data_IF_621107748949
#
_entry.id   IF_621107748949
#
_cell.length_a   1.000
_cell.length_b   1.000
_cell.length_c   1.000
_cell.angle_alpha   90.00
_cell.angle_beta   90.00
_cell.angle_gamma   90.00
#
_symmetry.space_group_name_H-M   'P 1'
#
loop_
_entity.id
_entity.type
_entity.pdbx_description
1 polymer ?
#
# COMPACT_ATOMS: atom_id res chain seq x y z
N UNK A 1 -2.14 -10.71 -50.68
CA UNK A 1 -1.76 -8.66 -50.28
C UNK A 1 -1.84 -8.46 -51.23
N UNK A 2 -2.92 -6.90 -50.68
CA UNK A 2 -2.90 -5.77 -51.35
C UNK A 2 -1.61 -5.10 -51.05
N UNK A 3 -1.16 -3.99 -51.81
CA UNK A 3 -0.65 -2.41 -51.72
C UNK A 3 -1.13 -1.88 -50.47
N UNK A 4 -2.39 -1.35 -50.33
CA UNK A 4 -2.89 -1.31 -49.55
C UNK A 4 -3.28 -1.71 -47.96
N UNK A 5 -2.80 -3.20 -47.60
CA UNK A 5 -2.81 -3.70 -46.52
C UNK A 5 -1.10 -3.16 -45.92
N UNK A 6 -0.38 -3.85 -46.88
CA UNK A 6 0.94 -2.84 -46.77
C UNK A 6 1.27 -1.48 -46.62
N UNK A 7 0.61 -0.38 -47.21
CA UNK A 7 0.99 1.01 -47.13
C UNK A 7 0.40 1.11 -45.60
N UNK A 8 -0.73 0.47 -45.14
CA UNK A 8 -1.31 1.02 -43.42
C UNK A 8 -0.28 0.58 -42.46
N UNK A 9 0.61 -0.24 -43.29
CA UNK A 9 1.52 -0.86 -41.36
C UNK A 9 2.60 1.04 -41.07
N UNK A 10 3.00 0.65 -40.11
CA UNK A 10 4.09 1.47 -39.26
C UNK A 10 5.40 1.90 -40.11
N UNK A 11 5.50 0.31 -40.26
CA UNK A 11 6.88 -0.17 -40.93
C UNK A 11 7.11 0.42 -42.11
N UNK A 12 5.81 0.50 -43.05
CA UNK A 12 5.91 0.58 -44.39
C UNK A 12 5.43 2.14 -44.71
N UNK A 13 5.15 2.48 -43.90
CA UNK A 13 4.99 4.24 -43.86
C UNK A 13 5.38 5.44 -44.90
N UNK A 14 5.14 5.69 -45.71
CA UNK A 14 5.83 6.87 -47.10
C UNK A 14 7.00 6.22 -47.49
N UNK A 15 6.81 4.66 -47.24
CA UNK A 15 7.90 4.28 -48.50
C UNK A 15 7.38 4.01 -49.52
N UNK A 16 8.19 4.15 -50.87
CA UNK A 16 7.66 3.53 -52.03
C UNK A 16 8.29 2.70 -51.72
N UNK A 17 6.73 1.33 -52.28
CA UNK A 17 6.68 0.26 -51.94
C UNK A 17 6.98 -0.74 -53.22
N UNK A 18 7.20 -0.15 -54.81
CA UNK A 18 7.57 -0.94 -55.67
C UNK A 18 8.65 -1.80 -55.91
N UNK A 19 9.73 -0.98 -55.09
CA UNK A 19 10.94 -1.67 -55.46
C UNK A 19 11.28 -2.87 -54.57
N UNK A 20 10.10 -2.81 -53.66
CA UNK A 20 10.07 -4.15 -52.67
C UNK A 20 9.21 -4.64 -52.69
N UNK A 21 8.28 -5.08 -53.58
CA UNK A 21 7.04 -6.00 -53.74
C UNK A 21 7.39 -7.63 -54.01
N UNK A 22 8.50 -7.52 -54.75
CA UNK A 22 9.10 -8.93 -54.92
C UNK A 22 9.00 -9.27 -53.51
N UNK A 23 10.24 -8.55 -52.81
CA UNK A 23 10.99 -8.95 -51.37
C UNK A 23 9.79 -9.22 -50.52
N UNK A 24 8.88 -8.57 -50.05
CA UNK A 24 7.65 -8.87 -49.14
C UNK A 24 6.91 -9.55 -49.72
N UNK A 25 6.36 -10.03 -51.23
CA UNK A 25 5.98 -11.32 -51.26
C UNK A 25 6.82 -12.37 -50.77
N UNK A 26 7.90 -12.36 -50.94
CA UNK A 26 8.69 -13.77 -50.65
C UNK A 26 8.68 -13.86 -49.01
N UNK A 27 7.88 -13.04 -48.45
CA UNK A 27 7.29 -13.64 -46.63
C UNK A 27 5.81 -14.55 -46.86
N UNK A 28 5.92 -14.97 -45.85
CA UNK A 28 5.10 -16.01 -45.39
C UNK A 28 3.76 -15.09 -44.76
N UNK A 29 2.71 -15.49 -45.50
CA UNK A 29 1.16 -15.19 -44.67
C UNK A 29 1.07 -16.33 -43.65
N UNK A 30 0.44 -16.00 -42.47
CA UNK A 30 -0.12 -17.02 -41.59
C UNK A 30 -1.25 -16.19 -41.28
N UNK A 31 -2.20 -17.18 -40.84
CA UNK A 31 -4.07 -17.26 -40.64
C UNK A 31 -3.89 -17.82 -39.09
N UNK A 32 -4.38 -17.14 -38.19
CA UNK A 32 -3.56 -17.48 -36.73
C UNK A 32 -5.59 -17.65 -36.38
N UNK A 33 -6.17 -18.47 -35.61
CA UNK A 33 -7.10 -18.37 -35.18
C UNK A 33 -7.61 -17.66 -34.07
N UNK A 34 -8.41 -17.64 -33.21
CA UNK A 34 -8.29 -16.80 -31.78
C UNK A 34 -7.86 -17.70 -30.87
N UNK A 35 -6.87 -17.10 -30.15
CA UNK A 35 -6.25 -18.05 -28.78
C UNK A 35 -5.00 -18.97 -29.40
N UNK A 36 -4.79 -18.64 -30.73
CA UNK A 36 -3.50 -19.07 -31.33
C UNK A 36 -2.24 -18.29 -30.97
N UNK A 37 -0.96 -19.13 -30.39
CA UNK A 37 0.20 -18.09 -30.02
C UNK A 37 1.01 -18.02 -31.23
N UNK A 38 1.30 -16.98 -31.66
CA UNK A 38 2.73 -16.46 -32.68
C UNK A 38 3.81 -16.96 -32.47
N UNK A 39 3.84 -16.14 -31.47
CA UNK A 39 5.48 -16.08 -30.27
C UNK A 39 5.02 -16.52 -29.12
N UNK A 40 5.74 -17.92 -28.68
CA UNK A 40 6.12 -18.18 -27.43
C UNK A 40 7.32 -17.16 -26.31
N UNK A 41 7.26 -17.09 -24.93
CA UNK A 41 8.15 -16.45 -24.45
C UNK A 41 9.04 -17.58 -24.14
N UNK A 42 10.50 -16.93 -23.94
CA UNK A 42 11.91 -17.50 -24.14
C UNK A 42 12.73 -18.24 -25.02
N UNK A 43 11.53 -17.90 -26.29
CA UNK A 43 12.08 -18.58 -27.61
C UNK A 43 13.22 -17.63 -27.99
N UNK A 44 13.74 -18.41 -28.86
CA UNK A 44 14.89 -17.68 -30.12
C UNK A 44 13.88 -16.72 -31.03
N UNK A 45 13.74 -15.87 -31.52
CA UNK A 45 12.64 -15.61 -32.71
C UNK A 45 13.38 -14.47 -33.47
N UNK A 46 13.88 -14.90 -34.79
CA UNK A 46 14.59 -14.32 -35.71
C UNK A 46 13.25 -12.85 -36.90
N UNK A 47 12.21 -13.26 -36.72
CA UNK A 47 10.60 -13.19 -37.73
C UNK A 47 10.17 -12.08 -37.21
N UNK A 48 9.82 -10.97 -37.82
CA UNK A 48 9.52 -9.93 -37.93
C UNK A 48 8.04 -9.84 -38.36
N UNK A 49 6.59 -9.82 -37.34
CA UNK A 49 5.12 -10.10 -38.12
C UNK A 49 4.92 -8.91 -38.30
N UNK A 50 3.86 -8.26 -39.73
CA UNK A 50 3.24 -7.44 -39.49
C UNK A 50 1.79 -7.71 -39.43
N UNK A 51 0.94 -7.39 -38.70
CA UNK A 51 -0.48 -7.75 -38.93
C UNK A 51 -0.86 -6.71 -39.52
N UNK A 52 -1.89 -7.78 -40.80
CA UNK A 52 -2.42 -7.12 -41.85
C UNK A 52 -4.01 -7.30 -41.59
N UNK A 53 -4.63 -7.87 -40.59
CA UNK A 53 -5.41 -8.26 -40.34
C UNK A 53 -5.97 -8.37 -39.17
N UNK A 54 -7.57 -8.50 -38.46
CA UNK A 54 -7.30 -9.08 -36.57
C UNK A 54 -6.47 -8.34 -35.76
N UNK A 55 -6.12 -8.56 -34.59
CA UNK A 55 -5.46 -8.49 -33.70
C UNK A 55 -4.50 -9.24 -32.57
N UNK A 56 -3.69 -9.12 -32.14
CA UNK A 56 -2.84 -9.42 -31.59
C UNK A 56 -2.34 -9.31 -29.85
N UNK A 57 -2.47 -9.79 -28.87
CA UNK A 57 -2.66 -9.57 -27.69
C UNK A 57 -1.17 -9.64 -26.96
N UNK A 58 -0.44 -9.13 -26.31
CA UNK A 58 0.84 -9.07 -26.07
C UNK A 58 0.76 -9.60 -24.37
N UNK A 59 1.00 -10.74 -23.66
CA UNK A 59 0.93 -10.87 -22.53
C UNK A 59 2.08 -11.67 -21.87
N UNK A 60 2.23 -11.55 -20.55
CA UNK A 60 3.47 -12.11 -20.00
C UNK A 60 3.66 -13.60 -19.34
N UNK A 61 2.13 -13.25 -19.25
CA UNK A 61 1.54 -15.15 -18.97
C UNK A 61 0.24 -15.59 -19.70
N UNK A 62 -0.45 -16.57 -19.73
CA UNK A 62 -1.85 -16.52 -20.76
C UNK A 62 -2.48 -15.95 -19.87
N UNK A 63 -2.87 -16.23 -18.84
CA UNK A 63 -3.52 -16.20 -17.70
C UNK A 63 -3.86 -14.82 -17.06
N UNK A 64 -2.88 -13.49 -17.32
CA UNK A 64 -2.73 -12.70 -16.83
C UNK A 64 -3.77 -11.48 -17.77
N UNK A 65 -4.07 -10.39 -18.01
CA UNK A 65 -4.60 -9.37 -18.78
C UNK A 65 -3.38 -8.89 -19.84
N UNK A 66 -3.64 -8.50 -20.60
CA UNK A 66 -2.63 -8.23 -21.90
C UNK A 66 -1.94 -6.62 -21.54
N UNK A 67 -0.01 -6.82 -21.67
CA UNK A 67 0.15 -5.36 -21.37
C UNK A 67 -0.08 -4.75 -22.53
N UNK A 68 -0.49 -5.21 -23.94
CA UNK A 68 -0.61 -4.73 -24.81
C UNK A 68 -1.85 -5.20 -26.10
N UNK A 69 -2.09 -4.62 -26.85
CA UNK A 69 -3.10 -4.95 -27.78
C UNK A 69 -2.40 -4.34 -29.04
N UNK A 70 -2.07 -5.13 -30.09
CA UNK A 70 -1.70 -4.46 -31.28
C UNK A 70 -3.09 -4.78 -32.46
N UNK A 71 -2.93 -4.21 -33.43
CA UNK A 71 -4.15 -4.12 -34.60
C UNK A 71 -2.73 -3.69 -35.71
N UNK A 72 -3.54 -3.91 -37.32
CA UNK A 72 -3.69 -3.76 -38.43
C UNK A 72 -2.43 -2.23 -38.67
N UNK A 73 -1.34 -3.10 -39.42
CA UNK A 73 -0.24 -1.70 -39.71
C UNK A 73 0.87 -1.92 -38.38
N UNK A 74 0.69 -2.79 -37.18
CA UNK A 74 1.23 -3.13 -36.22
C UNK A 74 2.27 -3.99 -36.05
N UNK A 75 3.61 -4.32 -35.95
CA UNK A 75 4.13 -5.22 -35.69
C UNK A 75 5.13 -5.94 -34.50
N UNK A 76 5.26 -6.73 -34.71
CA UNK A 76 5.71 -7.86 -33.54
C UNK A 76 6.38 -8.72 -33.48
N UNK A 77 7.74 -9.00 -33.16
CA UNK A 77 8.95 -9.43 -32.77
C UNK A 77 10.02 -9.18 -33.32
N UNK A 78 10.27 -7.31 -33.22
CA UNK A 78 11.01 -6.36 -33.52
C UNK A 78 11.98 -6.56 -32.96
N UNK A 79 12.29 -6.74 -31.65
CA UNK A 79 12.96 -6.72 -29.98
C UNK A 79 14.03 -7.86 -30.22
N UNK A 80 13.48 -8.99 -30.29
CA UNK A 80 14.09 -10.10 -30.46
C UNK A 80 14.49 -10.30 -31.49
N UNK A 81 14.24 -9.45 -33.05
CA UNK A 81 14.70 -9.37 -34.29
C UNK A 81 15.98 -8.81 -33.83
N UNK A 82 16.25 -7.68 -33.32
CA UNK A 82 17.12 -6.00 -33.15
C UNK A 82 18.14 -6.70 -32.53
N UNK A 83 17.75 -7.16 -31.25
CA UNK A 83 18.97 -7.63 -30.03
C UNK A 83 19.26 -9.39 -30.16
N UNK A 84 18.91 -9.89 -30.98
CA UNK A 84 18.86 -11.22 -30.88
C UNK A 84 18.50 -12.27 -29.44
N UNK A 85 17.96 -11.68 -28.63
CA UNK A 85 17.30 -11.96 -27.11
C UNK A 85 16.73 -12.98 -27.90
N UNK A 86 16.11 -13.38 -26.51
CA UNK A 86 14.93 -14.56 -26.46
C UNK A 86 13.63 -13.70 -26.02
N UNK A 87 12.94 -13.71 -26.79
CA UNK A 87 11.47 -13.15 -26.74
C UNK A 87 10.86 -12.96 -25.16
N UNK A 88 10.16 -12.15 -24.83
CA UNK A 88 9.97 -11.25 -23.65
C UNK A 88 8.54 -11.57 -22.67
N UNK A 89 7.96 -11.89 -24.54
CA UNK A 89 6.08 -11.87 -23.98
C UNK A 89 5.46 -12.79 -24.93
N UNK A 90 4.09 -13.64 -24.49
CA UNK A 90 3.72 -13.87 -25.31
C UNK A 90 2.77 -13.62 -26.99
N UNK A 91 2.93 -13.78 -28.04
CA UNK A 91 1.76 -12.53 -28.76
C UNK A 91 0.57 -13.96 -29.34
N UNK A 92 -0.44 -13.20 -29.11
CA UNK A 92 -1.69 -14.56 -28.92
C UNK A 92 -2.24 -13.79 -29.83
N UNK A 93 -3.47 -14.60 -30.63
CA UNK A 93 -4.19 -13.93 -31.85
C UNK A 93 -5.72 -13.53 -30.45
N UNK A 94 -6.09 -12.24 -30.58
CA UNK A 94 -7.30 -11.89 -29.90
C UNK A 94 -8.25 -12.03 -30.75
N UNK A 95 -8.19 -12.69 -31.95
CA UNK A 95 -9.33 -12.55 -32.91
C UNK A 95 -8.56 -13.19 -33.61
N UNK A 96 -9.61 -13.65 -34.82
CA UNK A 96 -8.61 -14.55 -35.98
C UNK A 96 -8.28 -12.99 -36.31
N UNK A 97 -7.06 -14.04 -37.34
CA UNK A 97 -5.56 -12.46 -37.23
C UNK A 97 -5.21 -12.92 -38.30
N UNK A 98 -4.44 -12.17 -39.21
CA UNK A 98 -3.78 -12.51 -40.22
C UNK A 98 -1.82 -11.95 -40.33
N UNK A 99 -1.27 -12.12 -40.58
CA UNK A 99 0.12 -11.81 -40.53
C UNK A 99 1.02 -11.99 -41.84
N UNK A 100 1.59 -11.38 -41.96
CA UNK A 100 3.22 -11.16 -42.62
C UNK A 100 4.45 -11.72 -42.02
N UNK A 101 4.65 -12.26 -41.90
CA UNK A 101 5.84 -13.28 -41.77
C UNK A 101 7.14 -12.52 -42.32
N UNK A 102 8.21 -11.68 -41.94
CA UNK A 102 9.22 -11.54 -42.75
C UNK A 102 10.80 -11.83 -42.02
N UNK A 103 11.14 -12.90 -42.21
CA UNK A 103 12.41 -13.45 -41.79
C UNK A 103 13.71 -12.43 -41.65
N UNK A 104 14.54 -13.00 -41.25
CA UNK A 104 15.42 -12.46 -40.81
C UNK A 104 16.45 -11.43 -42.33
N UNK A 105 16.25 -12.56 -43.31
CA UNK A 105 17.14 -12.37 -44.49
C UNK A 105 15.88 -11.46 -45.58
N UNK A 106 15.02 -11.27 -45.82
CA UNK A 106 14.09 -10.07 -45.73
C UNK A 106 14.38 -8.81 -45.43
N UNK A 107 14.22 -9.23 -44.00
CA UNK A 107 14.29 -8.21 -43.04
C UNK A 107 15.47 -6.76 -43.33
N UNK A 108 16.79 -7.87 -43.55
CA UNK A 108 18.15 -7.27 -43.25
C UNK A 108 18.16 -6.69 -45.17
N UNK A 109 17.37 -7.67 -45.64
CA UNK A 109 17.58 -7.00 -47.43
C UNK A 109 16.81 -5.42 -47.29
N UNK A 110 15.65 -5.26 -46.35
CA UNK A 110 14.60 -4.27 -46.85
C UNK A 110 15.26 -3.01 -45.91
N UNK A 111 15.74 -3.21 -44.86
CA UNK A 111 16.60 -2.58 -43.48
C UNK A 111 18.17 -1.85 -44.61
N UNK A 112 18.80 -2.36 -45.17
CA UNK A 112 20.05 -2.03 -46.18
C UNK A 112 19.29 -1.00 -47.31
N UNK A 113 18.48 -1.44 -48.01
CA UNK A 113 17.96 -0.71 -48.73
C UNK A 113 17.32 0.53 -48.62
N UNK A 114 16.58 0.68 -47.49
CA UNK A 114 15.59 1.52 -47.59
C UNK A 114 16.07 2.68 -46.07
N UNK A 115 16.46 3.52 -46.35
CA UNK A 115 16.39 4.08 -44.66
C UNK A 115 15.35 4.87 -43.87
N UNK A 116 14.69 4.72 -44.75
CA UNK A 116 12.94 5.19 -44.20
C UNK A 116 12.26 4.17 -43.46
N UNK A 117 12.22 2.69 -44.06
CA UNK A 117 11.84 1.41 -43.28
C UNK A 117 12.48 1.62 -41.74
N UNK A 118 14.09 1.51 -41.79
CA UNK A 118 15.12 1.59 -40.77
C UNK A 118 14.40 2.66 -40.04
N UNK A 119 14.14 3.90 -40.44
CA UNK A 119 13.62 4.79 -39.27
C UNK A 119 12.32 4.71 -39.12
N UNK A 120 11.57 3.99 -39.85
CA UNK A 120 9.92 3.60 -39.52
C UNK A 120 10.46 2.51 -38.32
N UNK A 121 10.92 1.46 -38.26
CA UNK A 121 11.25 1.20 -37.03
C UNK A 121 12.00 1.50 -36.12
N UNK A 122 12.96 1.36 -35.93
CA UNK A 122 13.04 3.25 -34.95
C UNK A 122 12.15 3.97 -34.04
N UNK A 123 11.47 4.46 -35.23
CA UNK A 123 9.70 5.26 -34.74
C UNK A 123 8.89 4.40 -33.64
N UNK A 124 9.08 2.72 -34.37
CA UNK A 124 8.15 1.64 -33.72
C UNK A 124 8.89 1.57 -32.07
N UNK A 125 9.96 0.95 -32.08
CA UNK A 125 10.70 1.40 -31.02
C UNK A 125 10.50 2.03 -29.73
N UNK A 126 10.56 3.53 -30.36
CA UNK A 126 10.45 4.96 -29.38
C UNK A 126 9.17 4.94 -29.28
N UNK A 127 8.03 4.67 -30.12
CA UNK A 127 6.85 4.77 -29.39
C UNK A 127 6.61 3.44 -28.22
N UNK A 128 7.35 2.42 -28.12
CA UNK A 128 7.15 1.53 -27.23
C UNK A 128 8.00 1.62 -26.05
N UNK A 129 8.88 2.59 -25.99
CA UNK A 129 9.66 2.85 -24.79
C UNK A 129 9.12 4.20 -24.20
N UNK A 130 8.43 5.01 -24.57
CA UNK A 130 7.37 5.75 -24.26
C UNK A 130 5.54 5.27 -23.94
N UNK A 131 5.50 4.59 -24.55
CA UNK A 131 4.44 3.42 -23.64
C UNK A 131 4.63 3.17 -22.33
N UNK A 132 5.82 2.40 -22.22
CA UNK A 132 6.24 1.55 -21.00
C UNK A 132 6.35 2.53 -19.56
N UNK A 133 7.51 3.72 -20.43
CA UNK A 133 7.71 4.79 -18.87
C UNK A 133 6.62 5.41 -18.83
N UNK A 134 5.05 5.43 -19.70
CA UNK A 134 4.06 6.35 -19.14
C UNK A 134 3.06 5.47 -18.73
N UNK A 135 3.60 4.40 -18.66
CA UNK A 135 2.61 3.13 -17.55
C UNK A 135 3.42 2.92 -16.19
N UNK A 136 4.62 2.92 -16.27
CA UNK A 136 5.31 3.12 -14.78
C UNK A 136 5.05 4.27 -13.99
N UNK A 137 5.15 5.79 -14.77
CA UNK A 137 4.79 6.84 -14.13
C UNK A 137 3.58 7.05 -13.45
N UNK A 138 1.79 6.15 -14.11
CA UNK A 138 0.79 5.89 -14.34
C UNK A 138 1.01 5.11 -12.18
N UNK A 139 2.06 4.14 -12.51
CA UNK A 139 2.12 2.91 -11.34
C UNK A 139 2.54 3.49 -10.39
N UNK A 140 3.51 4.46 -10.49
CA UNK A 140 4.02 5.36 -8.89
C UNK A 140 3.00 6.49 -9.00
N UNK A 141 2.49 6.94 -9.69
CA UNK A 141 1.52 7.86 -9.27
C UNK A 141 0.27 7.57 -8.41
N UNK A 142 -0.37 5.62 -8.73
CA UNK A 142 -1.48 5.26 -8.46
C UNK A 142 -0.55 4.86 -6.47
N UNK A 143 0.18 3.94 -6.60
CA UNK A 143 1.39 3.31 -5.61
C UNK A 143 1.17 4.88 -4.57
N UNK A 144 1.80 5.99 -4.87
CA UNK A 144 1.45 7.49 -4.26
C UNK A 144 0.30 7.87 -3.46
N UNK A 145 -0.73 7.49 -4.40
CA UNK A 145 -2.20 7.90 -4.01
C UNK A 145 -2.77 6.92 -2.58
N UNK A 146 -2.22 5.31 -3.34
CA UNK A 146 -2.59 4.19 -2.24
C UNK A 146 -1.61 4.62 -0.89
N UNK A 147 -0.44 4.97 -1.06
CA UNK A 147 0.49 5.95 0.20
C UNK A 147 0.04 6.77 0.77
N UNK A 148 -0.68 7.68 0.37
CA UNK A 148 -1.15 8.72 0.89
C UNK A 148 -2.54 8.01 2.09
N UNK A 149 -3.39 7.68 1.03
CA UNK A 149 -4.41 6.74 1.40
C UNK A 149 -4.15 6.02 2.66
N UNK A 150 -3.07 4.98 2.28
CA UNK A 150 -2.55 4.49 4.25
C UNK A 150 -2.09 5.44 5.30
N UNK A 151 -1.66 6.39 4.80
CA UNK A 151 -1.58 7.62 5.99
C UNK A 151 -2.79 8.10 6.47
N UNK A 152 -3.87 8.54 5.71
CA UNK A 152 -5.33 8.68 6.16
C UNK A 152 -5.36 7.95 7.17
N UNK A 153 -5.09 6.33 6.88
CA UNK A 153 -6.03 5.37 7.66
C UNK A 153 -5.02 4.62 8.72
N UNK A 154 -3.86 5.55 8.85
CA UNK A 154 -3.28 5.20 10.59
C UNK A 154 -3.47 6.78 11.70
N UNK A 155 -3.96 7.69 11.14
CA UNK A 155 -4.28 8.83 11.71
C UNK A 155 -6.13 8.81 12.51
N UNK A 156 -5.78 9.19 13.07
CA UNK A 156 -7.89 9.81 13.62
C UNK A 156 -8.19 11.70 13.41
N UNK A 157 -8.61 11.39 12.20
CA UNK A 157 -9.34 12.67 11.80
C UNK A 157 -9.40 13.42 12.36
N UNK A 158 -10.39 13.28 14.17
CA UNK A 158 -10.95 14.53 14.48
C UNK A 158 -9.20 15.07 15.89
N UNK A 159 -8.71 14.20 16.22
CA UNK A 159 -7.68 14.50 17.11
C UNK A 159 -5.92 14.83 16.38
N UNK A 160 -6.10 13.81 15.21
CA UNK A 160 -4.62 14.29 14.78
C UNK A 160 -3.78 13.08 14.96
N UNK A 161 -4.26 12.38 16.68
CA UNK A 161 -3.20 11.73 16.64
C UNK A 161 -3.42 9.88 16.02
N UNK A 162 -2.39 9.28 16.06
CA UNK A 162 -2.93 7.85 15.80
C UNK A 162 -3.90 6.95 15.89
N UNK A 163 -4.37 6.42 14.93
CA UNK A 163 -6.02 5.78 15.09
C UNK A 163 -5.39 4.09 15.78
N UNK A 164 -6.72 3.48 16.80
CA UNK A 164 -6.67 2.15 16.98
C UNK A 164 -5.92 1.19 16.53
N UNK A 165 -6.05 1.29 14.77
CA UNK A 165 -5.56 -0.10 13.65
C UNK A 165 -3.76 0.24 13.40
N UNK A 166 -3.46 1.61 13.74
CA UNK A 166 -2.25 1.63 13.94
C UNK A 166 -1.23 1.27 15.03
N UNK A 167 -2.14 1.50 16.31
CA UNK A 167 -1.85 1.24 17.62
C UNK A 167 -1.46 -0.35 17.64
N UNK A 168 -2.63 -0.79 17.34
CA UNK A 168 -2.42 -2.38 17.32
C UNK A 168 -1.09 -3.11 16.49
N UNK A 169 -0.97 -2.75 15.66
CA UNK A 169 0.06 -3.05 14.43
C UNK A 169 1.57 -2.97 15.67
N UNK A 170 1.67 -1.62 15.93
CA UNK A 170 2.70 -0.77 17.05
C UNK A 170 2.76 -2.14 17.87
N UNK A 171 1.65 -2.11 19.06
CA UNK A 171 1.83 -3.07 20.22
C UNK A 171 2.32 -4.37 19.82
N UNK A 172 2.39 -5.32 18.65
CA UNK A 172 2.68 -6.50 18.12
C UNK A 172 4.51 -6.11 18.26
N UNK A 173 4.91 -5.11 17.40
CA UNK A 173 6.27 -4.91 17.15
C UNK A 173 6.94 -4.63 18.63
N UNK A 174 6.12 -3.99 19.29
CA UNK A 174 6.84 -3.80 20.67
C UNK A 174 7.15 -4.86 21.81
N UNK A 175 5.97 -5.70 21.60
CA UNK A 175 6.01 -6.97 22.21
C UNK A 175 7.75 -7.74 22.08
N UNK A 176 7.15 -7.90 21.20
CA UNK A 176 8.83 -8.27 19.86
C UNK A 176 9.65 -8.30 20.34
N UNK A 177 10.40 -7.03 20.46
CA UNK A 177 11.04 -6.12 20.69
C UNK A 177 11.69 -6.43 21.90
N UNK A 178 10.58 -6.25 22.93
CA UNK A 178 10.73 -6.12 24.51
C UNK A 178 11.04 -8.29 24.94
N UNK A 179 10.26 -8.54 24.09
CA UNK A 179 10.80 -10.24 24.56
C UNK A 179 12.28 -10.35 24.24
N UNK A 180 12.65 -9.87 23.10
CA UNK A 180 13.97 -10.28 22.37
C UNK A 180 15.09 -9.77 23.22
N UNK A 181 14.94 -8.30 23.45
CA UNK A 181 15.88 -7.04 24.37
C UNK A 181 15.37 -7.29 25.65
N UNK A 182 14.64 -7.95 26.57
CA UNK A 182 14.54 -8.70 27.71
C UNK A 182 14.32 -7.24 28.80
N UNK A 183 13.61 -6.23 27.91
CA UNK A 183 13.29 -4.27 28.65
C UNK A 183 11.90 -4.95 28.93
N UNK A 184 11.36 -3.94 29.86
CA UNK A 184 9.92 -3.82 30.24
C UNK A 184 9.21 -2.90 29.09
N UNK A 185 7.85 -3.09 29.09
CA UNK A 185 7.21 -2.34 28.18
C UNK A 185 5.47 -2.26 29.25
N UNK A 186 5.46 -1.00 28.96
CA UNK A 186 3.69 -0.59 29.83
C UNK A 186 3.34 -0.14 29.20
N UNK A 187 1.49 -0.36 29.07
CA UNK A 187 0.64 0.72 28.26
C UNK A 187 0.01 1.31 29.29
N UNK A 188 -0.63 2.56 28.94
CA UNK A 188 -1.61 3.23 29.45
C UNK A 188 -2.75 3.53 29.24
N UNK A 189 -4.17 3.04 29.32
CA UNK A 189 -5.13 3.19 28.63
C UNK A 189 -5.76 4.65 29.71
N UNK A 190 -6.13 5.55 29.05
CA UNK A 190 -6.86 7.30 29.41
C UNK A 190 -8.41 7.04 29.32
N UNK A 191 -9.04 6.65 29.90
CA UNK A 191 -10.51 7.29 29.67
C UNK A 191 -10.50 9.11 30.54
N UNK A 192 -11.54 9.29 29.32
CA UNK A 192 -12.28 11.04 30.43
C UNK A 192 -13.62 9.99 30.78
N UNK A 193 -13.29 10.69 32.02
CA UNK A 193 -14.58 10.70 33.16
C UNK A 193 -16.01 11.58 32.79
N UNK A 194 -16.95 10.64 33.12
CA UNK A 194 -18.63 11.23 32.30
C UNK A 194 -18.40 12.18 31.04
N UNK A 195 -17.68 11.47 30.38
CA UNK A 195 -17.67 12.25 28.60
C UNK A 195 -18.97 11.84 28.25
N UNK A 196 -19.82 10.96 28.40
CA UNK A 196 -21.12 10.50 28.03
C UNK A 196 -22.10 11.88 28.64
N UNK A 197 -21.99 12.01 29.73
CA UNK A 197 -23.04 13.09 30.61
C UNK A 197 -23.05 14.16 29.85
N UNK A 198 -21.71 14.38 29.87
CA UNK A 198 -21.29 16.12 28.97
C UNK A 198 -21.22 16.01 27.91
N UNK A 199 -21.09 14.75 26.66
CA UNK A 199 -21.78 15.04 25.66
C UNK A 199 -23.42 15.00 25.50
N UNK A 200 -24.22 14.28 26.43
CA UNK A 200 -25.54 14.34 26.07
C UNK A 200 -26.14 15.92 26.65
N UNK A 201 -25.23 16.41 27.55
CA UNK A 201 -25.96 17.74 27.74
C UNK A 201 -25.38 18.80 27.13
N UNK A 202 -24.12 18.78 26.21
CA UNK A 202 -23.24 19.75 25.73
C UNK A 202 -23.39 19.74 24.11
N UNK A 203 -23.95 19.06 23.93
CA UNK A 203 -24.22 18.22 22.44
C UNK A 203 -22.48 17.69 21.65
N UNK A 204 -22.64 17.46 20.69
CA UNK A 204 -21.53 16.69 20.03
C UNK A 204 -20.42 17.41 20.05
N UNK A 205 -20.59 18.64 19.17
CA UNK A 205 -19.55 19.56 18.88
C UNK A 205 -18.92 19.99 20.09
N UNK A 206 -19.45 20.14 21.56
CA UNK A 206 -19.09 20.35 22.79
C UNK A 206 -18.02 19.32 22.54
N UNK A 207 -18.43 17.86 22.77
CA UNK A 207 -17.42 16.32 23.03
C UNK A 207 -16.21 16.35 21.91
N UNK A 208 -16.58 16.82 20.93
CA UNK A 208 -15.34 16.73 20.28
C UNK A 208 -14.40 17.72 19.99
N UNK A 209 -14.93 18.96 20.84
CA UNK A 209 -13.62 20.36 21.17
C UNK A 209 -13.14 19.22 22.81
N UNK A 210 -13.95 18.98 23.48
CA UNK A 210 -12.85 18.40 24.42
C UNK A 210 -12.18 16.95 24.02
N UNK A 211 -12.06 16.22 22.86
CA UNK A 211 -11.31 15.27 22.62
C UNK A 211 -10.12 16.28 21.81
N UNK A 212 -10.33 17.18 21.26
CA UNK A 212 -9.33 17.73 20.54
C UNK A 212 -8.41 18.50 21.74
N UNK A 213 -9.03 18.68 22.52
CA UNK A 213 -7.88 19.59 23.28
C UNK A 213 -7.17 18.34 24.45
N UNK A 214 -7.66 17.51 24.79
CA UNK A 214 -6.84 16.20 25.51
C UNK A 214 -5.63 16.12 24.64
N UNK A 215 -6.41 15.59 23.55
CA UNK A 215 -5.19 15.16 22.30
C UNK A 215 -3.71 16.22 22.33
N UNK A 216 -4.79 17.73 22.36
CA UNK A 216 -3.37 18.59 22.35
C UNK A 216 -2.17 18.08 23.50
N UNK A 217 -3.22 18.53 24.52
CA UNK A 217 -2.84 18.40 26.08
C UNK A 217 -1.57 16.74 25.76
N UNK A 218 -2.46 15.70 25.69
CA UNK A 218 -1.39 14.39 25.76
C UNK A 218 -0.31 14.72 24.54
N UNK A 219 -0.73 15.10 23.59
CA UNK A 219 0.90 15.27 22.54
C UNK A 219 1.92 16.27 23.49
N UNK A 220 1.58 17.02 23.91
CA UNK A 220 2.57 17.95 24.39
C UNK A 220 3.19 17.66 25.57
N UNK A 221 2.75 16.24 26.28
CA UNK A 221 2.99 16.04 26.89
C UNK A 221 3.64 14.86 27.18
N UNK A 222 3.51 13.87 26.00
CA UNK A 222 4.36 12.59 25.59
C UNK A 222 5.55 12.56 25.12
N UNK A 223 7.03 12.19 25.24
CA UNK A 223 8.02 12.38 25.32
C UNK A 223 8.07 11.59 23.40
N UNK A 224 9.45 11.99 23.17
CA UNK A 224 9.81 10.71 21.74
C UNK A 224 10.12 9.66 22.03
N UNK A 225 9.43 8.81 21.19
CA UNK A 225 9.40 7.29 21.57
C UNK A 225 8.65 6.22 22.18
N UNK A 226 7.58 7.49 23.32
CA UNK A 226 6.38 7.21 23.54
C UNK A 226 5.40 7.53 22.61
N UNK A 227 4.55 6.37 22.17
CA UNK A 227 3.24 6.73 21.09
C UNK A 227 1.86 6.43 21.72
N UNK A 228 1.63 7.58 21.48
CA UNK A 228 0.00 7.97 21.49
C UNK A 228 -0.92 7.74 20.81
N UNK A 229 -1.99 7.00 20.80
CA UNK A 229 -3.27 7.02 19.71
C UNK A 229 -4.47 7.41 20.56
N UNK A 230 -5.48 7.57 19.66
CA UNK A 230 -6.97 7.69 20.18
C UNK A 230 -7.30 6.19 19.73
N UNK A 231 -8.11 5.44 20.65
CA UNK A 231 -8.44 4.30 20.90
C UNK A 231 -9.22 4.02 21.20
N UNK A 232 -10.54 4.67 21.55
CA UNK A 232 -12.10 4.51 21.64
C UNK A 232 -12.95 5.20 21.26
N UNK A 233 -13.66 5.81 21.73
CA UNK A 233 -14.93 6.34 21.49
C UNK A 233 -14.51 8.19 22.40
N UNK A 234 -13.95 7.68 23.54
CA UNK A 234 -13.80 8.65 24.71
C UNK A 234 -12.34 8.07 25.59
N UNK A 235 -11.50 7.74 24.75
CA UNK A 235 -10.76 6.70 25.25
C UNK A 235 -9.33 6.99 24.30
N UNK A 236 -7.95 7.20 25.34
CA UNK A 236 -6.71 7.22 24.27
C UNK A 236 -5.55 6.02 25.16
N UNK A 237 -4.69 5.75 24.15
CA UNK A 237 -3.86 4.82 24.71
C UNK A 237 -2.31 4.88 24.59
N UNK A 238 -1.61 4.70 25.50
CA UNK A 238 0.05 5.27 24.87
C UNK A 238 0.86 4.15 25.49
N UNK A 239 1.70 3.74 24.37
CA UNK A 239 2.25 2.41 24.21
C UNK A 239 3.98 3.21 25.21
N UNK A 240 4.49 2.42 26.10
CA UNK A 240 5.69 2.99 26.99
C UNK A 240 6.79 1.81 26.68
N UNK A 241 7.42 2.11 26.00
CA UNK A 241 9.06 1.08 26.22
C UNK A 241 10.05 1.52 26.62
N UNK A 242 11.12 -0.12 27.10
CA UNK A 242 12.00 -0.01 28.21
C UNK A 242 10.91 1.27 29.44
N UNK A 243 9.63 0.74 29.86
CA UNK A 243 9.03 1.85 31.11
C UNK A 243 8.43 0.43 31.92
N UNK A 244 9.01 0.30 32.79
CA UNK A 244 8.09 -0.36 33.91
C UNK A 244 7.25 0.08 34.56
N UNK A 245 6.29 -1.18 35.65
CA UNK A 245 4.95 -0.08 36.11
C UNK A 245 5.11 1.17 37.12
N UNK A 246 6.59 0.94 38.03
CA UNK A 246 5.95 2.22 38.63
C UNK A 246 6.45 3.21 38.03
N UNK A 247 7.73 3.58 37.03
CA UNK A 247 7.54 4.42 35.87
C UNK A 247 6.53 4.74 34.66
N UNK A 248 5.64 3.69 34.64
CA UNK A 248 4.20 4.11 34.18
C UNK A 248 3.52 5.29 34.85
N UNK A 249 3.26 4.63 36.09
CA UNK A 249 2.77 5.10 37.11
C UNK A 249 2.75 6.40 37.16
N UNK A 250 4.16 7.20 37.07
CA UNK A 250 4.50 8.10 37.16
C UNK A 250 4.21 9.25 36.04
N UNK A 251 4.24 8.45 34.73
CA UNK A 251 3.50 8.81 33.82
C UNK A 251 2.43 9.20 33.29
N UNK A 252 1.76 8.11 33.77
CA UNK A 252 0.21 8.35 34.13
C UNK A 252 -0.58 9.22 34.96
N UNK A 253 -0.17 9.85 36.31
CA UNK A 253 -0.22 10.91 36.91
C UNK A 253 0.61 12.25 36.48
N UNK A 254 1.52 12.35 35.82
CA UNK A 254 1.75 13.40 35.08
C UNK A 254 0.70 13.89 33.77
N UNK A 255 0.34 12.68 33.01
CA UNK A 255 -0.27 12.93 32.32
C UNK A 255 -2.21 13.74 32.98
N UNK A 256 -2.27 12.64 33.78
CA UNK A 256 -3.54 12.76 34.24
C UNK A 256 -3.65 14.21 35.20
N UNK A 257 -2.42 14.97 35.85
CA UNK A 257 -2.49 16.46 36.11
C UNK A 257 -2.49 17.62 35.30
N UNK A 258 -1.71 17.13 34.08
CA UNK A 258 -1.46 18.06 32.84
C UNK A 258 -2.86 18.09 32.14
N UNK A 259 -3.85 17.03 32.49
CA UNK A 259 -5.54 17.24 31.74
C UNK A 259 -5.98 18.17 32.80
N UNK A 260 -6.06 17.97 34.13
CA UNK A 260 -6.81 18.25 35.08
C UNK A 260 -6.48 19.99 35.14
N UNK A 261 -5.28 20.54 34.81
CA UNK A 261 -4.72 22.14 34.73
C UNK A 261 -5.49 22.44 33.40
N UNK A 262 -5.65 21.71 32.40
CA UNK A 262 -5.92 22.42 30.68
C UNK A 262 -7.01 22.85 31.20
N UNK A 263 -7.13 24.09 30.95
CA UNK A 263 -8.56 24.77 30.93
C UNK A 263 -9.31 24.46 29.76
N UNK A 264 -10.41 23.53 29.46
CA UNK A 264 -10.99 23.05 28.22
C UNK A 264 -12.22 24.14 28.20
N UNK A 265 -12.12 24.84 27.26
CA UNK A 265 -13.51 25.68 26.86
C UNK A 265 -14.55 24.24 26.97
N UNK A 266 -16.04 24.76 27.85
CA UNK A 266 -16.76 24.23 27.53
C UNK A 266 -17.87 25.30 26.67
N UNK A 267 -19.08 24.46 26.28
CA UNK A 267 -19.68 25.58 25.76
C UNK A 267 -20.98 26.31 27.12
N UNK A 268 -20.81 26.51 28.12
CA UNK A 268 -21.60 26.85 28.89
C UNK A 268 -20.86 27.99 29.40
N UNK A 269 -20.48 29.12 28.54
CA UNK A 269 -19.36 30.04 29.88
C UNK A 269 -19.95 30.70 31.19
N UNK A 270 -19.02 30.38 32.03
CA UNK A 270 -19.01 31.11 33.54
C UNK A 270 -17.98 30.14 34.00
N UNK A 271 -18.32 29.20 34.02
CA UNK A 271 -16.87 28.38 35.13
C UNK A 271 -16.37 26.80 34.27
N UNK A 272 -15.07 26.59 33.64
CA UNK A 272 -15.13 25.12 32.99
C UNK A 272 -15.17 24.42 34.26
N UNK A 273 -15.62 23.68 34.12
CA UNK A 273 -15.49 22.49 35.11
C UNK A 273 -14.27 21.79 34.63
N UNK A 274 -13.45 21.49 35.97
CA UNK A 274 -12.28 20.64 35.73
C UNK A 274 -12.56 19.35 35.07
N UNK A 275 -12.07 19.14 33.53
CA UNK A 275 -11.81 17.93 33.05
C UNK A 275 -11.32 16.64 33.76
N UNK A 276 -11.34 16.08 34.15
CA UNK A 276 -10.68 14.83 34.72
C UNK A 276 -11.26 13.62 33.70
N UNK A 277 -9.53 12.88 34.38
CA UNK A 277 -9.11 11.39 33.43
C UNK A 277 -8.80 10.70 34.18
N UNK A 278 -9.55 8.79 34.60
CA UNK A 278 -9.20 7.92 34.69
C UNK A 278 -8.02 7.24 33.84
N UNK A 279 -6.71 6.76 34.03
CA UNK A 279 -5.77 6.30 34.11
C UNK A 279 -5.28 5.00 34.48
N UNK A 280 -5.44 3.78 33.47
CA UNK A 280 -4.78 2.22 33.93
C UNK A 280 -3.44 1.56 33.35
N UNK A 281 -2.77 1.71 34.07
CA UNK A 281 -1.73 1.29 34.06
C UNK A 281 -1.39 -0.47 34.19
N UNK A 282 -0.71 -0.97 32.90
CA UNK A 282 -0.30 -2.35 33.21
C UNK A 282 1.01 -2.24 32.22
N UNK A 283 1.86 -3.42 33.07
CA UNK A 283 3.45 -3.84 32.27
C UNK A 283 2.57 -5.43 31.73
N UNK A 284 3.67 -5.34 30.55
CA UNK A 284 3.88 -6.74 30.01
C UNK A 284 4.48 -7.77 30.76
N UNK A 285 3.65 -9.01 30.68
CA UNK A 285 4.50 -10.25 31.42
C UNK A 285 5.41 -10.79 29.95
N UNK A 286 6.43 -11.63 29.95
CA UNK A 286 7.07 -12.42 29.24
C UNK A 286 6.20 -13.79 28.79
N UNK A 287 6.04 -13.07 27.50
CA UNK A 287 5.20 -13.95 26.62
C UNK A 287 3.67 -13.44 26.43
N UNK A 288 3.47 -12.52 26.85
CA UNK A 288 1.91 -12.04 26.72
C UNK A 288 1.76 -11.48 24.72
N UNK A 289 0.87 -11.77 24.86
CA UNK A 289 -0.02 -11.34 23.29
C UNK A 289 -0.44 -10.30 23.75
N UNK A 290 -0.89 -9.46 22.66
CA UNK A 290 -1.61 -8.35 23.02
C UNK A 290 -2.83 -7.77 23.48
N UNK A 291 -3.41 -8.68 23.37
CA UNK A 291 -4.85 -8.97 24.00
C UNK A 291 -4.56 -9.26 25.45
N UNK A 292 -3.93 -10.20 25.79
CA UNK A 292 -3.70 -10.33 27.54
C UNK A 292 -3.29 -8.69 28.20
N UNK A 293 -2.49 -7.76 27.51
CA UNK A 293 -1.79 -6.65 28.08
C UNK A 293 -2.94 -5.61 27.78
N UNK A 294 -3.42 -5.51 26.57
CA UNK A 294 -4.70 -4.72 26.86
C UNK A 294 -5.75 -4.95 27.74
N UNK A 295 -5.96 -6.25 27.92
CA UNK A 295 -7.12 -6.58 28.95
C UNK A 295 -6.54 -6.27 30.09
N UNK A 296 -5.35 -6.15 30.53
CA UNK A 296 -4.88 -5.47 32.00
C UNK A 296 -5.35 -4.55 32.28
N UNK A 297 -4.95 -3.34 31.49
CA UNK A 297 -4.70 -2.36 31.32
C UNK A 297 -6.53 -1.71 31.13
N UNK A 298 -7.28 -2.46 30.56
CA UNK A 298 -8.78 -2.17 30.69
C UNK A 298 -9.48 -2.12 31.67
N UNK A 299 -8.74 -3.89 32.34
CA UNK A 299 -9.06 -3.65 34.11
C UNK A 299 -8.61 -2.57 34.84
N UNK A 300 -7.80 -2.03 34.90
CA UNK A 300 -6.75 -1.07 35.54
C UNK A 300 -7.38 0.57 35.55
N UNK A 301 -7.93 0.39 34.02
CA UNK A 301 -8.74 2.11 34.36
C UNK A 301 -10.40 1.11 34.73
N UNK A 302 -10.73 0.60 34.69
CA UNK A 302 -12.31 0.27 35.49
C UNK A 302 -12.10 0.32 37.00
N UNK A 303 -11.00 -0.06 37.24
CA UNK A 303 -10.80 0.22 38.60
C UNK A 303 -10.45 1.86 39.41
N UNK A 304 -10.19 2.07 38.42
CA UNK A 304 -9.64 3.70 38.49
C UNK A 304 -10.83 4.63 38.40
N UNK A 305 -11.94 3.71 37.07
CA UNK A 305 -13.18 4.51 37.25
C UNK A 305 -14.41 4.27 39.00
N UNK A 306 -14.01 3.40 39.00
CA UNK A 306 -14.84 2.56 40.17
C UNK A 306 -14.74 3.15 41.67
N UNK A 307 -13.07 3.83 42.08
CA UNK A 307 -12.37 4.38 42.84
C UNK A 307 -12.71 5.64 42.57
N UNK A 308 -13.91 6.37 42.29
CA UNK A 308 -14.66 7.53 41.74
C UNK A 308 -13.77 8.50 40.98
N UNK A 309 -12.80 7.67 40.04
CA UNK A 309 -12.38 8.28 39.00
C UNK A 309 -11.38 9.72 39.10
N UNK A 310 -10.34 10.41 38.10
CA UNK A 310 -9.32 11.32 38.01
C UNK A 310 -8.42 10.78 39.28
N UNK A 311 -7.74 9.58 38.46
CA UNK A 311 -6.52 8.64 38.84
C UNK A 311 -5.90 8.09 38.38
N UNK A 312 -4.98 7.11 39.07
CA UNK A 312 -4.48 6.43 38.39
C UNK A 312 -4.75 4.85 38.88
N UNK A 313 -4.73 3.42 38.36
CA UNK A 313 -4.30 2.56 38.43
C UNK A 313 -3.78 1.60 37.81
N UNK A 314 -3.04 1.04 38.76
CA UNK A 314 -1.82 -0.19 38.10
C UNK A 314 -2.41 -1.67 38.49
N UNK A 315 -2.58 -2.49 37.44
CA UNK A 315 -2.97 -4.15 37.75
C UNK A 315 -1.01 -4.43 38.28
N UNK A 316 -1.35 -5.12 39.37
CA UNK A 316 -0.28 -6.06 39.80
C UNK A 316 -0.39 -7.05 39.23
N UNK A 317 0.49 -7.52 37.95
CA UNK A 317 0.16 -8.97 37.17
C UNK A 317 1.50 -9.76 37.86
N UNK A 318 1.39 -10.86 38.51
CA UNK A 318 3.10 -11.43 38.46
C UNK A 318 2.85 -13.01 37.95
N UNK A 319 3.88 -13.17 37.46
CA UNK A 319 4.38 -14.37 36.36
C UNK A 319 4.16 -15.55 37.26
N UNK A 320 2.59 -16.06 37.53
CA UNK A 320 2.35 -17.32 37.57
C UNK A 320 3.11 -18.08 37.22
N UNK A 321 4.49 -18.96 37.95
CA UNK A 321 5.39 -20.15 37.34
C UNK A 321 4.26 -21.17 37.74
N UNK A 322 3.95 -21.52 36.21
CA UNK A 322 2.93 -23.24 36.45
C UNK A 322 3.94 -24.35 37.39
N UNK A 323 3.68 -24.18 38.26
CA UNK A 323 3.88 -25.09 39.54
C UNK A 323 2.72 -26.71 39.28
N UNK A 324 3.63 -27.08 38.00
CA UNK A 324 2.90 -28.39 37.85
C UNK A 324 3.40 -29.21 39.40
N UNK A 325 2.21 -29.23 40.31
CA UNK A 325 2.14 -30.35 41.18
C UNK A 325 1.96 -31.62 40.89
N UNK A 326 3.04 -32.28 40.74
CA UNK A 326 3.48 -33.64 40.45
C UNK A 326 2.95 -34.44 41.75
N UNK A 327 1.62 -35.07 41.56
CA UNK A 327 1.20 -36.09 42.66
C UNK A 327 1.90 -37.35 42.67
N UNK A 328 2.96 -37.63 43.51
CA UNK A 328 2.85 -38.97 43.56
C UNK A 328 1.92 -39.83 43.45
#
# INVERSE_FOLDING_TARGET
MTKRELASSVLLKEVDLEPFLELLQGGELRDLEEGEVLIEVRESNRTLYLILSGRLTIQLQPELNPIAVLGPGDVVGELSFIDGQLTTAYAVAGVSTRVLALDEEIMTSLLETSPDIARNLLFVLARRVRHLTNQELRREHANYAVRQYAQDVIIDSLTGLYNRRWLDSMLVRELNRSDRDGRPLSLLLIGIDDFKKQTENEGRLAGESVLNAIAAVLQATTRPGEMLARYGKDEFMTVLPDTDTATGQEIGERLRQAIHQAQVPTSEGDSPAPLTVSIGVAERIAGDKAEALISAVDGALYDAREAGGNQVCQVSRSSNGNSSKGKS
#
